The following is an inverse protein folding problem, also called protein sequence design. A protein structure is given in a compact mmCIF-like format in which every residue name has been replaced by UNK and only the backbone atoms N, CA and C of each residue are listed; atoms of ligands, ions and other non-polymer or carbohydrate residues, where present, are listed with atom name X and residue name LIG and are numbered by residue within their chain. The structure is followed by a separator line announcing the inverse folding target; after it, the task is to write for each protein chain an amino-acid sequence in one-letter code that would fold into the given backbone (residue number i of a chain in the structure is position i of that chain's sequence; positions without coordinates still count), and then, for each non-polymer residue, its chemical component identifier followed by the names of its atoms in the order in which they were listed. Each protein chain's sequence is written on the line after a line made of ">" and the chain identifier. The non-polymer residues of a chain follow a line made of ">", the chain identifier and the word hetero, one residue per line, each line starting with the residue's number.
data_IF_487623613219
#
_entry.id   IF_487623613219
#
_cell.length_a   1.000
_cell.length_b   1.000
_cell.length_c   1.000
_cell.angle_alpha   90.00
_cell.angle_beta   90.00
_cell.angle_gamma   90.00
#
_symmetry.space_group_name_H-M   'P 1'
#
loop_
_entity.id
_entity.type
_entity.pdbx_description
1 polymer ?
#
# COMPACT_ATOMS: atom_id res chain seq x y z
N UNK A 1 -18.49 -23.30 17.23
CA UNK A 1 -19.84 -23.00 16.85
C UNK A 1 -20.81 -23.34 17.45
N UNK A 2 -21.82 -22.69 18.22
CA UNK A 2 -22.48 -23.58 19.09
C UNK A 2 -23.58 -24.48 18.16
N UNK A 3 -24.47 -25.27 18.10
CA UNK A 3 -25.43 -25.96 17.93
C UNK A 3 -27.11 -24.85 17.69
N UNK A 4 -27.03 -24.10 18.15
CA UNK A 4 -28.07 -23.20 17.82
C UNK A 4 -27.65 -21.88 16.79
N UNK A 5 -26.32 -21.52 16.79
CA UNK A 5 -26.04 -20.52 15.85
C UNK A 5 -25.56 -21.26 14.79
N UNK A 6 -25.38 -22.69 14.21
CA UNK A 6 -25.14 -23.65 12.52
C UNK A 6 -26.91 -23.52 12.47
N UNK A 7 -27.74 -24.22 13.64
CA UNK A 7 -29.21 -24.00 13.03
C UNK A 7 -29.32 -22.65 12.62
N UNK A 8 -29.65 -21.52 12.98
CA UNK A 8 -29.68 -20.28 12.92
C UNK A 8 -28.98 -19.65 11.08
N UNK A 9 -27.77 -20.01 11.45
CA UNK A 9 -27.47 -19.90 9.75
C UNK A 9 -27.61 -20.84 8.84
N UNK A 10 -28.17 -22.18 8.75
CA UNK A 10 -28.11 -23.01 8.46
C UNK A 10 -29.92 -22.02 7.31
N UNK A 11 -30.79 -21.36 8.32
CA UNK A 11 -31.66 -20.65 7.82
C UNK A 11 -31.40 -19.85 6.52
N UNK A 12 -30.41 -19.30 5.93
CA UNK A 12 -29.93 -18.17 5.32
C UNK A 12 -30.80 -17.03 5.22
N UNK A 13 -31.08 -16.40 6.65
CA UNK A 13 -31.75 -15.39 6.68
C UNK A 13 -30.11 -14.62 7.33
N UNK A 14 -29.23 -14.90 8.36
CA UNK A 14 -28.33 -14.16 7.71
C UNK A 14 -26.89 -15.03 7.12
N UNK A 15 -25.97 -14.63 7.09
CA UNK A 15 -24.48 -15.59 6.85
C UNK A 15 -23.25 -14.66 7.83
N UNK A 16 -22.54 -15.43 8.39
CA UNK A 16 -21.38 -15.57 9.13
C UNK A 16 -20.29 -15.38 8.14
N UNK A 17 -19.92 -13.88 8.14
CA UNK A 17 -19.12 -13.07 7.10
C UNK A 17 -17.33 -13.89 7.56
N UNK A 18 -16.33 -13.20 7.23
CA UNK A 18 -15.06 -13.77 7.71
C UNK A 18 -14.59 -15.32 8.10
N UNK A 19 -15.50 -16.30 7.30
CA UNK A 19 -14.65 -17.56 7.24
C UNK A 19 -13.60 -18.16 6.40
N UNK A 20 -13.56 -17.59 5.45
CA UNK A 20 -12.91 -18.09 4.58
C UNK A 20 -11.74 -16.57 3.73
N UNK A 21 -11.96 -15.36 4.57
CA UNK A 21 -10.91 -14.67 4.50
C UNK A 21 -10.57 -13.63 5.70
N UNK A 22 -9.00 -12.80 5.55
CA UNK A 22 -9.09 -12.24 6.74
C UNK A 22 -9.48 -11.00 6.83
N UNK A 23 -9.60 -10.28 7.95
CA UNK A 23 -10.10 -8.62 8.31
C UNK A 23 -9.70 -8.05 7.67
N UNK A 24 -10.35 -6.92 6.45
CA UNK A 24 -10.11 -6.14 5.88
C UNK A 24 -11.14 -5.03 6.48
N UNK A 25 -11.41 -3.89 5.36
CA UNK A 25 -12.22 -2.68 6.08
C UNK A 25 -11.21 -1.57 6.83
N UNK A 26 -10.21 -1.61 6.27
CA UNK A 26 -9.18 -1.02 7.38
C UNK A 26 -8.51 0.52 5.82
N UNK A 27 -8.57 1.55 6.78
CA UNK A 27 -7.61 2.59 5.96
C UNK A 27 -6.64 2.72 6.73
N UNK A 28 -5.26 2.23 6.29
CA UNK A 28 -3.79 2.72 6.93
C UNK A 28 -3.57 3.57 7.16
N UNK A 29 -2.93 3.80 7.50
CA UNK A 29 -2.34 5.18 8.13
C UNK A 29 -1.39 5.67 7.38
N UNK A 30 -1.41 6.07 5.89
CA UNK A 30 -0.90 6.66 5.01
C UNK A 30 -0.04 7.94 5.46
N UNK A 31 -0.95 8.89 5.74
CA UNK A 31 -0.09 10.10 6.66
C UNK A 31 1.34 9.35 7.39
N UNK A 32 1.36 8.58 8.39
CA UNK A 32 2.01 8.43 9.13
C UNK A 32 2.91 7.69 8.18
N UNK A 33 3.03 6.75 6.94
CA UNK A 33 4.08 6.00 6.65
C UNK A 33 4.50 7.07 5.44
N UNK A 34 4.09 8.43 4.87
CA UNK A 34 4.60 9.04 4.07
C UNK A 34 5.10 9.95 4.66
N UNK A 35 4.74 10.40 6.04
CA UNK A 35 5.51 11.36 6.57
C UNK A 35 7.16 10.94 7.36
N UNK A 36 6.76 9.59 7.46
CA UNK A 36 8.30 9.24 8.40
C UNK A 36 9.18 8.59 7.37
N UNK A 37 8.70 8.18 6.67
CA UNK A 37 9.09 6.71 5.85
C UNK A 37 9.20 5.43 6.52
N UNK A 38 9.93 4.55 5.56
CA UNK A 38 9.93 2.96 6.13
C UNK A 38 11.45 3.09 7.68
N UNK A 39 12.36 3.81 7.00
CA UNK A 39 13.46 3.74 7.89
C UNK A 39 13.46 4.68 8.90
N UNK A 40 12.55 5.51 9.22
CA UNK A 40 12.03 5.98 10.77
C UNK A 40 11.43 4.96 11.13
N UNK A 41 10.28 4.06 10.77
CA UNK A 41 9.38 3.34 11.72
C UNK A 41 9.97 2.38 11.73
N UNK A 42 10.95 1.55 11.22
CA UNK A 42 11.95 0.75 11.79
C UNK A 42 12.75 0.72 12.83
N UNK A 43 13.59 2.12 12.76
CA UNK A 43 14.04 3.11 14.32
C UNK A 43 13.66 3.25 15.47
N UNK A 44 11.94 3.68 15.17
CA UNK A 44 10.83 3.58 16.22
C UNK A 44 10.61 2.43 16.92
N UNK A 45 10.49 1.07 16.01
CA UNK A 45 10.26 -0.13 16.57
C UNK A 45 11.42 -1.08 17.06
N UNK A 46 12.35 -0.88 16.72
CA UNK A 46 13.88 -0.82 17.36
C UNK A 46 13.64 -0.37 18.62
N UNK A 47 13.60 0.58 18.80
CA UNK A 47 13.62 1.19 20.17
C UNK A 47 12.47 0.46 20.97
N UNK A 48 11.35 0.13 20.59
CA UNK A 48 9.94 -0.37 21.58
C UNK A 48 10.73 -2.08 21.68
N UNK A 49 11.33 -2.80 20.56
CA UNK A 49 12.18 -3.90 20.57
C UNK A 49 12.71 -3.72 22.02
N UNK A 50 14.10 -2.74 21.85
CA UNK A 50 14.86 -2.50 23.09
C UNK A 50 14.09 -2.19 24.28
N UNK A 51 13.17 -1.51 24.60
CA UNK A 51 12.58 -1.45 25.87
C UNK A 51 11.79 -2.50 26.35
N UNK A 52 11.02 -3.51 25.70
CA UNK A 52 10.72 -4.68 25.92
C UNK A 52 10.66 -5.76 24.99
N UNK A 53 12.22 -6.43 25.23
CA UNK A 53 12.50 -7.30 25.05
C UNK A 53 11.71 -8.48 24.09
N UNK A 54 10.45 -8.95 25.46
CA UNK A 54 9.81 -10.26 25.50
C UNK A 54 8.53 -9.82 24.49
N UNK A 55 8.51 -8.81 24.11
CA UNK A 55 7.18 -8.30 23.68
C UNK A 55 6.93 -8.77 21.81
N UNK A 56 6.67 -10.37 21.60
CA UNK A 56 6.77 -10.79 20.85
C UNK A 56 6.03 -9.67 19.45
N UNK A 57 4.80 -9.10 20.09
CA UNK A 57 3.91 -8.20 19.10
C UNK A 57 4.85 -6.74 18.11
N UNK A 58 6.12 -6.36 18.61
CA UNK A 58 7.05 -5.42 18.88
C UNK A 58 7.96 -6.20 17.54
N UNK A 59 8.55 -7.79 18.08
CA UNK A 59 9.19 -8.28 17.03
C UNK A 59 8.84 -8.56 16.02
N UNK A 60 7.80 -8.83 15.80
CA UNK A 60 6.57 -9.17 14.46
C UNK A 60 6.75 -8.24 13.81
N UNK A 61 6.04 -6.80 14.64
CA UNK A 61 6.09 -5.71 13.75
C UNK A 61 7.57 -5.27 12.90
N UNK A 62 8.77 -5.01 13.87
CA UNK A 62 10.14 -4.98 13.43
C UNK A 62 10.18 -5.97 12.03
N UNK A 63 10.00 -6.87 12.05
CA UNK A 63 10.41 -7.82 11.24
C UNK A 63 9.76 -8.20 10.05
N UNK A 64 8.17 -7.40 10.18
CA UNK A 64 7.37 -7.19 8.90
C UNK A 64 7.98 -5.82 8.01
N UNK A 65 8.12 -4.63 8.95
CA UNK A 65 8.90 -3.70 8.36
C UNK A 65 10.48 -4.12 7.69
N UNK A 66 11.24 -4.61 8.20
CA UNK A 66 12.60 -4.86 7.89
C UNK A 66 12.16 -5.84 5.93
N UNK A 67 11.20 -6.73 6.09
CA UNK A 67 10.88 -7.59 5.29
C UNK A 67 9.96 -6.58 4.15
N UNK A 68 9.47 -5.48 4.53
CA UNK A 68 9.07 -4.32 3.53
C UNK A 68 9.75 -3.84 3.22
N UNK A 69 11.14 -3.47 3.48
CA UNK A 69 12.03 -2.41 3.07
C UNK A 69 13.13 -3.70 2.15
N UNK A 70 13.35 -5.19 2.32
CA UNK A 70 13.89 -5.92 1.31
C UNK A 70 12.61 -6.00 0.37
N UNK A 71 11.93 -6.42 0.43
CA UNK A 71 10.89 -6.29 -1.01
C UNK A 71 10.76 -5.57 -1.73
N UNK A 72 10.84 -4.17 -1.25
CA UNK A 72 11.26 -2.78 -2.00
C UNK A 72 12.57 -2.97 -2.34
N UNK A 73 13.45 -3.51 -1.61
CA UNK A 73 14.80 -3.54 -2.54
C UNK A 73 15.37 -4.57 -3.73
N UNK A 74 14.64 -5.51 -3.73
CA UNK A 74 14.37 -6.24 -4.71
C UNK A 74 14.04 -6.01 -6.25
N UNK A 75 12.98 -4.99 -5.89
CA UNK A 75 12.23 -3.98 -6.97
C UNK A 75 13.52 -3.18 -7.85
N UNK A 76 14.01 -2.66 -7.17
CA UNK A 76 15.26 -1.71 -7.23
C UNK A 76 16.62 -2.94 -7.98
N UNK A 77 16.80 -4.31 -7.45
CA UNK A 77 17.90 -4.78 -8.22
C UNK A 77 17.16 -5.39 -9.59
N UNK A 78 15.99 -5.52 -9.53
CA UNK A 78 15.01 -6.03 -10.78
C UNK A 78 15.18 -5.23 -12.09
N UNK A 79 14.54 -3.42 -11.80
CA UNK A 79 14.52 -2.32 -12.44
C UNK A 79 15.93 -2.31 -12.57
N UNK A 80 17.41 -2.19 -12.06
CA UNK A 80 18.50 -2.16 -13.06
C UNK A 80 19.14 -3.23 -13.35
N UNK A 81 18.36 -4.79 -13.45
CA UNK A 81 18.59 -6.00 -13.99
C UNK A 81 18.17 -5.15 -15.62
N UNK A 82 17.04 -4.62 -15.19
CA UNK A 82 16.34 -4.21 -16.67
C UNK A 82 16.81 -3.59 -17.23
N UNK A 83 17.07 -2.67 -16.74
CA UNK A 83 17.87 -1.07 -17.13
C UNK A 83 19.02 -1.73 -17.90
N UNK A 84 19.91 -2.47 -17.59
CA UNK A 84 21.22 -3.19 -18.13
C UNK A 84 21.06 -3.71 -19.63
N UNK A 85 19.61 -4.29 -19.72
CA UNK A 85 19.71 -5.32 -20.73
C UNK A 85 18.60 -4.30 -21.62
N UNK A 86 18.16 -3.03 -21.84
CA UNK A 86 17.48 -2.34 -22.36
C UNK A 86 18.08 -1.56 -23.47
N UNK A 87 17.48 -1.52 -24.54
CA UNK A 87 18.08 -0.82 -25.93
C UNK A 87 17.16 0.37 -26.07
N UNK A 88 16.11 0.49 -25.42
CA UNK A 88 15.42 1.93 -25.81
C UNK A 88 15.88 2.68 -24.32
N UNK A 89 16.77 4.18 -25.14
CA UNK A 89 16.86 5.06 -23.80
C UNK A 89 16.34 5.70 -22.91
N UNK A 90 15.21 5.86 -23.18
CA UNK A 90 14.34 6.34 -22.55
C UNK A 90 13.74 5.53 -21.45
N UNK A 91 13.09 4.08 -21.81
CA UNK A 91 12.81 3.33 -20.92
C UNK A 91 13.62 2.67 -20.04
N UNK A 92 15.04 2.76 -20.22
CA UNK A 92 16.21 2.51 -19.68
C UNK A 92 16.50 3.59 -18.26
N UNK A 93 16.18 5.23 -18.72
CA UNK A 93 16.13 5.60 -17.72
C UNK A 93 15.32 5.79 -17.08
N UNK A 94 13.60 5.30 -17.25
CA UNK A 94 12.70 5.45 -16.36
C UNK A 94 12.95 3.99 -15.66
N UNK A 95 13.32 2.80 -15.71
CA UNK A 95 14.42 2.11 -15.13
C UNK A 95 15.07 2.38 -13.69
N UNK A 96 15.92 3.13 -14.57
CA UNK A 96 16.87 3.62 -12.96
C UNK A 96 16.45 4.46 -12.21
N UNK A 97 15.46 5.35 -12.84
CA UNK A 97 14.81 6.02 -11.86
C UNK A 97 13.78 5.48 -10.51
N UNK A 98 13.02 3.93 -11.34
CA UNK A 98 12.46 3.66 -10.44
C UNK A 98 13.40 2.96 -9.47
N UNK A 99 14.42 2.12 -9.83
CA UNK A 99 15.49 1.63 -8.81
C UNK A 99 15.69 2.45 -7.92
N UNK A 100 16.19 3.96 -7.85
CA UNK A 100 16.76 5.01 -7.49
C UNK A 100 15.95 5.04 -6.41
N UNK A 101 14.08 5.56 -6.61
CA UNK A 101 13.11 5.89 -5.94
C UNK A 101 13.05 4.80 -4.90
N UNK A 102 12.98 3.20 -5.30
CA UNK A 102 12.86 2.25 -4.70
C UNK A 102 14.07 2.52 -3.43
N UNK A 103 15.42 2.48 -3.79
CA UNK A 103 16.23 1.90 -3.01
C UNK A 103 16.05 3.45 -2.11
N UNK A 104 15.56 4.61 -2.00
CA UNK A 104 15.55 5.59 -1.09
C UNK A 104 14.35 5.43 -0.53
N UNK A 105 13.15 5.14 -0.84
CA UNK A 105 12.01 5.04 0.02
C UNK A 105 12.12 3.46 0.69
N UNK A 106 12.83 2.56 0.57
CA UNK A 106 13.72 1.61 1.42
C UNK A 106 14.02 2.36 2.68
N UNK A 107 14.69 3.34 2.71
CA UNK A 107 15.57 3.93 4.02
C UNK A 107 14.91 5.17 4.04
N UNK A 108 14.05 6.24 3.38
CA UNK A 108 13.93 7.32 3.78
C UNK A 108 12.56 7.76 3.37
N UNK A 109 11.62 8.94 4.21
CA UNK A 109 10.73 9.44 3.60
C UNK A 109 10.66 9.67 1.88
N UNK A 110 9.64 9.71 1.39
CA UNK A 110 9.54 10.53 0.30
C UNK A 110 9.92 12.17 0.34
N UNK A 111 10.16 12.14 -1.27
CA UNK A 111 10.30 13.63 -1.24
C UNK A 111 10.05 14.13 -2.28
N UNK A 112 9.33 13.67 -3.10
CA UNK A 112 8.82 13.63 -4.41
C UNK A 112 7.43 13.36 -4.38
N UNK A 113 6.56 13.48 -5.66
CA UNK A 113 5.39 12.98 -5.89
C UNK A 113 5.72 11.46 -6.25
N UNK A 114 5.91 11.15 -7.33
CA UNK A 114 6.42 9.66 -8.13
C UNK A 114 7.43 8.89 -6.51
N UNK A 115 8.39 9.29 -5.77
CA UNK A 115 8.62 8.72 -4.61
C UNK A 115 7.14 8.60 -3.60
N UNK A 116 6.34 9.53 -3.11
CA UNK A 116 5.28 9.04 -2.56
C UNK A 116 4.16 8.17 -2.95
N UNK A 117 4.03 8.43 -4.53
CA UNK A 117 3.00 7.39 -5.16
C UNK A 117 3.70 5.73 -5.25
N UNK A 118 4.86 5.68 -5.33
CA UNK A 118 5.88 4.18 -5.32
C UNK A 118 6.11 3.73 -3.99
N UNK A 119 5.91 4.25 -3.21
CA UNK A 119 6.12 4.03 -1.61
C UNK A 119 4.42 3.33 -0.97
N UNK A 120 3.19 4.54 -1.33
CA UNK A 120 2.45 3.95 -1.47
C UNK A 120 1.92 2.81 -1.79
N UNK A 121 1.83 2.81 -3.10
CA UNK A 121 1.62 1.40 -4.09
C UNK A 121 2.39 0.31 -3.25
N UNK A 122 4.00 0.19 -3.05
CA UNK A 122 4.42 -0.57 -2.07
C UNK A 122 3.67 -1.45 -1.03
N UNK A 123 3.51 -0.26 -0.18
CA UNK A 123 2.71 -0.96 0.72
C UNK A 123 1.07 -1.52 0.51
N UNK A 124 0.46 -0.85 -0.42
CA UNK A 124 -0.73 -1.73 -0.70
C UNK A 124 -0.96 -2.88 -1.53
N UNK A 125 0.39 -3.36 -1.96
CA UNK A 125 0.61 -4.77 -2.43
C UNK A 125 1.27 -5.27 -0.93
N UNK A 126 2.24 -5.05 -0.14
CA UNK A 126 2.96 -6.23 1.18
C UNK A 126 1.62 -6.02 1.77
N UNK A 127 0.13 -4.98 2.22
CA UNK A 127 -0.98 -5.60 3.04
C UNK A 127 -1.65 -6.62 2.34
N UNK A 128 -1.70 -6.96 1.15
CA UNK A 128 -2.80 -7.75 0.41
C UNK A 128 -1.43 -9.28 0.59
N UNK A 129 -0.14 -9.20 0.59
CA UNK A 129 0.63 -10.30 0.67
C UNK A 129 0.12 -11.11 2.33
N UNK A 130 0.17 -9.79 3.06
CA UNK A 130 -0.09 -10.62 4.71
C UNK A 130 -1.56 -11.01 4.90
N UNK A 131 -2.70 -10.03 4.44
CA UNK A 131 -3.88 -11.06 4.40
C UNK A 131 -4.45 -10.74 2.86
N UNK A 132 -5.38 -11.64 2.61
CA UNK A 132 -6.39 -12.22 1.99
C UNK A 132 -7.49 -10.61 1.64
N UNK A 133 -7.77 -10.39 2.67
CA UNK A 133 -8.75 -9.13 2.97
C UNK A 133 -9.04 -8.26 1.83
N UNK A 134 -10.15 -8.06 2.08
CA UNK A 134 -10.61 -7.03 1.09
C UNK A 134 -10.82 -5.53 1.50
N UNK A 135 -10.98 -4.54 0.57
CA UNK A 135 -11.30 -3.41 1.35
C UNK A 135 -10.16 -2.62 2.03
N UNK A 136 -8.81 -3.48 1.42
CA UNK A 136 -7.99 -1.89 1.89
C UNK A 136 -8.35 -0.72 1.31
N UNK A 137 -8.81 0.23 2.03
CA UNK A 137 -9.39 1.65 1.52
C UNK A 137 -7.70 2.22 1.64
N UNK A 138 -7.79 3.25 0.20
CA UNK A 138 -7.23 4.26 -0.01
C UNK A 138 -7.47 5.91 0.89
N UNK A 139 -8.41 5.58 1.26
CA UNK A 139 -9.00 6.94 2.16
C UNK A 139 -9.17 8.39 1.55
N UNK A 140 -8.44 9.33 1.82
CA UNK A 140 -8.47 10.58 1.37
C UNK A 140 -6.94 10.74 0.78
N UNK A 141 -7.23 9.93 -0.13
CA UNK A 141 -5.59 9.95 -1.18
C UNK A 141 -5.44 11.19 -2.01
N UNK A 142 -6.37 12.54 -2.01
CA UNK A 142 -6.33 13.54 -2.30
C UNK A 142 -5.39 14.29 -1.58
N UNK A 143 -5.68 14.19 0.61
CA UNK A 143 -5.40 15.21 0.99
C UNK A 143 -3.26 14.85 1.49
N UNK A 144 -3.12 13.49 1.43
CA UNK A 144 -1.42 13.11 2.14
C UNK A 144 -1.00 12.92 1.19
N UNK A 145 -1.28 13.11 -0.59
CA UNK A 145 -0.58 13.53 -1.65
C UNK A 145 0.00 14.62 -2.08
N UNK A 146 -0.83 15.58 -1.74
CA UNK A 146 -0.81 16.98 -2.32
C UNK A 146 0.13 17.67 -1.85
N UNK A 147 0.47 17.13 -1.00
CA UNK A 147 1.93 18.12 -0.15
C UNK A 147 3.31 17.81 -1.19
N UNK A 148 3.20 16.31 -1.45
CA UNK A 148 4.27 15.98 -2.78
C UNK A 148 3.83 16.34 -3.89
N UNK A 149 2.67 16.54 -4.16
CA UNK A 149 2.42 16.92 -5.47
C UNK A 149 2.84 18.54 -5.97
N UNK A 150 2.39 19.19 -4.96
CA UNK A 150 2.71 20.65 -4.74
C UNK A 150 4.33 20.78 -5.00
N UNK A 151 5.10 20.01 -4.24
CA UNK A 151 6.60 20.08 -3.87
C UNK A 151 7.28 19.91 -5.38
N UNK A 152 6.70 18.43 -5.84
CA UNK A 152 7.18 18.22 -7.35
C UNK A 152 6.93 19.16 -8.61
N UNK A 153 5.77 19.84 -8.07
CA UNK A 153 5.53 21.00 -8.83
C UNK A 153 6.86 22.44 -8.77
N UNK A 154 6.66 22.62 -7.89
CA UNK A 154 7.89 23.66 -7.25
C UNK A 154 9.41 23.55 -7.52
N UNK A 155 9.84 22.54 -7.98
CA UNK A 155 10.90 21.61 -8.21
C UNK A 155 11.33 21.90 -9.76
N UNK A 156 9.89 22.18 -10.39
CA UNK A 156 9.88 21.87 -11.76
C UNK A 156 9.64 20.68 -12.75
N UNK A 157 9.20 20.01 -11.80
CA UNK A 157 8.80 18.64 -12.74
C UNK A 157 7.26 18.82 -13.34
N UNK A 158 7.39 18.42 -14.54
CA UNK A 158 6.28 18.39 -15.77
C UNK A 158 5.04 18.75 -15.25
N UNK A 159 3.68 18.97 -14.88
CA UNK A 159 2.30 18.62 -14.44
C UNK A 159 2.02 17.42 -15.36
N UNK A 160 2.23 17.69 -16.70
CA UNK A 160 1.86 16.36 -17.56
C UNK A 160 1.88 14.84 -17.40
N UNK A 161 3.22 14.89 -17.09
CA UNK A 161 3.89 13.79 -16.45
C UNK A 161 3.80 13.59 -14.54
N UNK A 162 3.64 13.92 -13.81
CA UNK A 162 2.91 13.68 -12.76
C UNK A 162 1.38 13.41 -12.82
N UNK A 163 0.96 14.00 -13.78
CA UNK A 163 -0.56 13.19 -14.01
C UNK A 163 -0.43 11.81 -14.69
N UNK A 164 0.44 11.85 -15.49
CA UNK A 164 1.15 10.65 -16.22
C UNK A 164 1.07 9.07 -14.79
N UNK A 165 1.93 9.92 -13.54
CA UNK A 165 2.58 8.86 -12.96
C UNK A 165 1.23 8.31 -12.21
N UNK A 166 0.21 9.31 -11.46
CA UNK A 166 -1.04 9.38 -11.18
C UNK A 166 -2.04 8.31 -12.04
N UNK A 167 -2.08 8.38 -13.03
CA UNK A 167 -2.50 7.12 -14.28
C UNK A 167 -2.26 5.89 -14.16
N UNK A 168 -0.81 5.90 -13.93
CA UNK A 168 -0.27 4.70 -14.07
C UNK A 168 -0.49 4.15 -12.07
N UNK A 169 -0.31 4.41 -11.27
CA UNK A 169 -0.86 4.45 -10.37
C UNK A 169 -2.35 3.70 -10.12
N UNK A 170 -3.23 4.20 -11.10
CA UNK A 170 -4.38 3.74 -11.40
C UNK A 170 -4.97 2.57 -12.15
N UNK A 171 -3.90 2.48 -12.89
CA UNK A 171 -4.02 1.06 -13.90
C UNK A 171 -3.31 -0.13 -12.83
N UNK A 172 -2.60 0.15 -12.00
CA UNK A 172 -2.23 -0.34 -11.04
C UNK A 172 -2.73 -1.26 -9.63
N UNK A 173 -3.96 -0.09 -9.40
CA UNK A 173 -4.67 -0.20 -9.06
C UNK A 173 -5.66 -1.28 -8.76
N UNK A 174 -5.69 -1.77 -10.48
CA UNK A 174 -6.51 -2.34 -11.01
C UNK A 174 -6.31 -3.93 -11.58
N UNK A 175 -4.33 -3.94 -11.11
CA UNK A 175 -3.78 -5.05 -11.02
C UNK A 175 -4.31 -6.68 -10.29
N UNK A 176 -4.70 -6.08 -9.17
CA UNK A 176 -4.98 -6.81 -8.04
C UNK A 176 -6.41 -7.57 -8.33
N UNK A 177 -6.63 -9.04 -7.99
CA UNK A 177 -7.79 -10.09 -8.53
C UNK A 177 -7.74 -10.82 -7.45
N UNK A 178 -8.39 -10.52 -6.25
CA UNK A 178 -9.07 -11.69 -5.09
C UNK A 178 -9.89 -12.87 -6.17
N UNK A 179 -9.45 -14.02 -5.93
CA UNK A 179 -9.96 -15.34 -6.42
C UNK A 179 -10.86 -15.28 -4.83
N UNK A 180 -12.30 -15.94 -5.07
CA UNK A 180 -13.38 -16.44 -4.16
C UNK A 180 -13.90 -17.31 -4.85
N UNK A 181 -14.51 -18.49 -3.61
CA UNK A 181 -15.05 -19.14 -3.83
C UNK A 181 -17.03 -18.91 -4.49
N UNK A 182 -17.22 -20.52 -5.31
CA UNK A 182 -18.18 -19.89 -6.37
C UNK A 182 -19.60 -18.68 -6.02
N UNK A 183 -19.94 -19.65 -4.43
CA UNK A 183 -20.96 -18.92 -3.57
C UNK A 183 -20.51 -17.77 -2.98
N UNK A 184 -19.61 -17.33 -2.76
CA UNK A 184 -19.04 -15.93 -2.47
C UNK A 184 -19.07 -15.10 -3.46
N UNK A 185 -18.75 -15.05 -4.96
CA UNK A 185 -18.28 -14.84 -6.04
C UNK A 185 -19.56 -14.18 -6.54
N UNK A 186 -20.68 -14.58 -6.22
CA UNK A 186 -22.19 -14.11 -6.72
C UNK A 186 -22.61 -12.75 -6.06
N UNK A 187 -22.08 -12.66 -4.82
CA UNK A 187 -22.37 -11.15 -4.00
C UNK A 187 -21.08 -10.56 -4.04
N UNK A 188 -20.15 -10.46 -4.77
CA UNK A 188 -18.92 -9.89 -5.00
C UNK A 188 -18.27 -10.63 -6.69
N UNK A 189 -19.52 -10.09 -7.22
CA UNK A 189 -18.94 -9.69 -8.99
C UNK A 189 -18.35 -8.91 -9.48
N UNK A 190 -17.85 -9.29 -10.28
CA UNK A 190 -16.35 -8.39 -11.23
C UNK A 190 -15.28 -8.21 -10.68
N UNK A 191 -14.77 -9.18 -9.65
CA UNK A 191 -13.44 -9.11 -9.21
C UNK A 191 -13.18 -7.78 -8.50
N UNK A 192 -14.09 -7.40 -7.55
CA UNK A 192 -13.95 -5.69 -6.95
C UNK A 192 -13.31 -6.55 -5.64
N UNK A 193 -11.72 -5.75 -5.36
CA UNK A 193 -10.89 -5.55 -4.29
C UNK A 193 -11.88 -4.41 -3.49
N UNK A 194 -12.67 -3.46 -3.66
CA UNK A 194 -13.24 -2.38 -3.06
C UNK A 194 -12.47 -1.35 -2.78
N UNK A 195 -11.45 -1.23 -3.07
CA UNK A 195 -10.16 -0.18 -3.14
C UNK A 195 -11.42 1.40 -3.22
N UNK A 196 -12.05 1.64 -1.95
CA UNK A 196 -12.77 3.14 -1.67
C UNK A 196 -11.70 4.12 -1.78
N UNK A 197 -12.52 5.26 -2.21
CA UNK A 197 -11.12 6.11 -2.56
C UNK A 197 -12.18 7.47 -1.81
N UNK A 198 -12.13 8.27 -1.05
CA UNK A 198 -12.71 9.30 -0.87
C UNK A 198 -12.42 11.43 -1.35
N UNK A 199 -12.89 11.81 -1.63
CA UNK A 199 -12.27 13.18 -2.46
C UNK A 199 -13.32 13.63 -1.62
N UNK A 200 -12.76 15.05 -1.69
CA UNK A 200 -13.47 16.22 -0.82
C UNK A 200 -14.72 16.14 0.10
N UNK A 201 -14.62 16.42 1.69
CA UNK A 201 -15.08 17.04 2.54
C UNK A 201 -14.26 18.09 3.69
N UNK A 202 -14.62 18.68 4.22
CA UNK A 202 -14.18 19.67 5.41
C UNK A 202 -12.77 19.30 5.79
N UNK A 203 -11.69 20.44 5.49
CA UNK A 203 -10.43 20.61 6.19
C UNK A 203 -11.15 20.66 8.07
N UNK A 204 -10.71 19.73 9.14
CA UNK A 204 -10.68 20.16 10.50
C UNK A 204 -9.69 20.70 10.32
N UNK A 205 -9.10 22.49 10.40
CA UNK A 205 -8.56 23.41 10.87
C UNK A 205 -8.38 23.22 12.67
N UNK A 206 -7.56 22.41 13.14
CA UNK A 206 -6.94 22.25 14.19
C UNK A 206 -6.76 23.64 14.43
N UNK A 207 -7.87 24.45 15.70
CA UNK A 207 -7.54 25.13 16.27
C UNK A 207 -6.34 24.39 17.71
#
# INVERSE_FOLDING_TARGET
>A
MTDEVKAATNTQIFSINQTDKGQGHIIIDYPRLLNHGLGELVAQMQQHCQQQPENHFYQAALLLLEASQKHILRYAELAETMAANCTDAQRREELLTIAEISRHNAQHKPQTFWQACQLFWYMNIILQYESNASSLSLGRFDQYMLPFYQTSLTQGEDAAFLKELLESLWVKCNDIVLLRSTSSARYFARFPDRLYRTARRVNRERT
#
